data_IF_197760611783
#
_entry.id   IF_197760611783
#
_cell.length_a   1.000
_cell.length_b   1.000
_cell.length_c   1.000
_cell.angle_alpha   90.00
_cell.angle_beta   90.00
_cell.angle_gamma   90.00
#
_symmetry.space_group_name_H-M   'P 1'
#
loop_
_entity.id
_entity.type
_entity.pdbx_description
1 polymer ?
#
# COMPACT_ATOMS: atom_id res chain seq x y z
N UNK A 1 29.74 28.67 16.67
CA UNK A 1 29.85 27.25 15.97
C UNK A 1 29.42 27.71 14.66
N UNK A 2 29.66 26.96 13.58
CA UNK A 2 28.96 26.90 12.29
C UNK A 2 27.99 26.13 12.46
N UNK A 3 26.46 26.24 11.36
CA UNK A 3 25.71 25.69 11.20
C UNK A 3 25.42 25.39 9.82
N UNK A 4 24.68 23.74 9.63
CA UNK A 4 24.10 23.51 8.03
C UNK A 4 23.02 22.95 8.32
N UNK A 5 22.29 23.21 7.49
CA UNK A 5 20.67 23.24 7.76
C UNK A 5 20.31 22.03 6.44
N UNK A 6 20.08 21.07 6.12
CA UNK A 6 19.54 20.12 5.29
C UNK A 6 18.03 19.70 5.33
N UNK A 7 17.49 19.53 3.84
CA UNK A 7 16.20 19.01 3.68
C UNK A 7 16.34 17.74 3.97
N UNK A 8 15.52 17.11 5.26
CA UNK A 8 15.65 15.98 5.83
C UNK A 8 14.98 15.07 4.33
N UNK A 9 14.05 15.38 3.56
CA UNK A 9 13.55 15.01 2.66
C UNK A 9 12.22 13.49 3.83
N UNK A 10 11.77 13.83 4.90
CA UNK A 10 10.98 13.46 5.38
C UNK A 10 9.43 14.23 5.00
N UNK A 11 8.66 13.44 4.90
CA UNK A 11 7.25 13.60 4.45
C UNK A 11 6.11 13.16 5.31
N UNK A 12 4.77 13.78 5.52
CA UNK A 12 4.26 13.28 6.60
C UNK A 12 2.92 13.30 5.57
N UNK A 13 2.07 11.94 5.50
CA UNK A 13 0.49 11.92 4.84
C UNK A 13 -0.43 12.10 6.38
N UNK A 14 -1.22 13.12 6.15
CA UNK A 14 -2.20 12.45 7.44
C UNK A 14 -3.68 11.78 6.55
N UNK A 15 -3.98 10.65 7.07
CA UNK A 15 -4.63 9.57 6.75
C UNK A 15 -6.14 10.39 8.04
N UNK A 16 -7.20 10.99 6.65
CA UNK A 16 -9.01 11.10 7.53
C UNK A 16 -9.56 9.98 7.32
N UNK A 17 -10.49 10.02 8.10
CA UNK A 17 -11.94 9.25 7.77
C UNK A 17 -12.98 10.61 7.26
N UNK A 18 -13.79 9.75 6.77
CA UNK A 18 -15.13 10.38 6.55
C UNK A 18 -15.76 11.58 6.65
N UNK A 19 -15.28 12.08 8.00
CA UNK A 19 -15.70 13.24 8.75
C UNK A 19 -14.83 13.73 8.47
N UNK A 20 -13.45 13.74 8.08
CA UNK A 20 -12.20 14.77 8.31
C UNK A 20 -11.77 14.83 9.67
N UNK A 21 -12.04 13.80 10.20
CA UNK A 21 -11.00 13.54 11.43
C UNK A 21 -9.68 12.84 11.20
N UNK A 22 -8.79 12.93 11.75
CA UNK A 22 -7.81 12.34 11.84
C UNK A 22 -7.06 11.53 12.35
N UNK A 23 -6.96 10.13 11.60
CA UNK A 23 -7.04 8.56 11.90
C UNK A 23 -5.03 8.08 12.27
N UNK A 24 -4.40 9.10 11.50
CA UNK A 24 -3.26 9.11 11.99
C UNK A 24 -2.28 9.47 10.94
N UNK A 25 -0.97 9.41 11.11
CA UNK A 25 0.20 10.14 10.34
C UNK A 25 1.03 8.98 9.93
N UNK A 26 1.24 8.83 8.34
CA UNK A 26 2.15 8.25 7.85
C UNK A 26 3.69 9.39 7.74
N UNK A 27 4.71 8.05 7.50
CA UNK A 27 5.87 9.25 7.17
C UNK A 27 6.27 8.28 6.16
N UNK A 28 7.15 8.89 5.37
CA UNK A 28 7.97 8.54 4.14
C UNK A 28 8.92 9.48 3.88
N UNK A 29 9.73 9.14 3.70
CA UNK A 29 11.37 9.78 3.30
C UNK A 29 11.52 10.01 1.75
N UNK A 30 11.59 10.53 0.79
CA UNK A 30 11.65 10.81 0.20
C UNK A 30 13.13 11.01 -0.40
N UNK A 31 14.10 11.67 0.69
CA UNK A 31 15.62 11.22 -0.28
C UNK A 31 16.16 9.92 0.30
N UNK A 32 15.36 8.55 0.74
CA UNK A 32 16.07 7.48 0.37
C UNK A 32 15.75 7.07 -0.92
N UNK A 33 16.82 7.12 -1.68
CA UNK A 33 16.45 6.73 -3.45
C UNK A 33 15.78 5.30 -3.20
N UNK A 34 15.94 4.03 -2.48
CA UNK A 34 15.61 3.55 -2.75
C UNK A 34 13.50 2.96 -2.58
N UNK A 35 13.39 4.18 -1.36
CA UNK A 35 11.78 4.60 -1.61
C UNK A 35 11.12 3.99 -2.88
N UNK A 36 11.34 4.83 -3.78
CA UNK A 36 10.74 4.95 -5.26
C UNK A 36 10.31 3.48 -5.77
N UNK A 37 11.70 2.44 -5.69
CA UNK A 37 11.44 1.52 -6.23
C UNK A 37 11.06 0.38 -5.71
N UNK A 38 10.43 0.47 -4.48
CA UNK A 38 10.30 -0.11 -3.40
C UNK A 38 8.51 0.31 -3.94
N UNK A 39 7.72 1.23 -3.82
CA UNK A 39 7.16 1.64 -3.98
C UNK A 39 6.27 1.26 -5.03
N UNK A 40 7.33 0.81 -6.20
CA UNK A 40 7.04 0.60 -7.42
C UNK A 40 6.68 -1.22 -7.36
N UNK A 41 7.37 -1.78 -6.77
CA UNK A 41 7.52 -3.41 -6.24
C UNK A 41 6.44 -3.66 -5.55
N UNK A 42 5.86 -2.98 -3.91
CA UNK A 42 4.75 -3.17 -3.60
C UNK A 42 3.57 -3.07 -4.04
N UNK A 43 3.41 -2.39 -5.19
CA UNK A 43 2.30 -2.06 -6.29
C UNK A 43 1.95 -3.24 -7.13
N UNK A 44 3.16 -3.75 -7.55
CA UNK A 44 3.37 -4.82 -8.41
C UNK A 44 3.01 -6.32 -7.54
N UNK A 45 3.60 -6.55 -6.12
CA UNK A 45 3.38 -7.42 -5.55
C UNK A 45 1.97 -7.43 -5.13
N UNK A 46 0.95 -6.69 -4.49
CA UNK A 46 0.01 -6.38 -4.36
C UNK A 46 -1.35 -6.90 -5.54
N UNK A 47 -0.83 -6.40 -6.81
CA UNK A 47 -1.34 -6.32 -8.15
C UNK A 47 -1.26 -8.28 -7.88
N UNK A 48 0.13 -8.99 -7.94
CA UNK A 48 -0.07 -10.52 -7.82
C UNK A 48 -0.65 -11.44 -6.48
N UNK A 49 -0.51 -10.76 -5.64
CA UNK A 49 -1.39 -11.10 -4.77
C UNK A 49 -2.49 -11.78 -4.80
N UNK A 50 -3.53 -10.32 -5.29
CA UNK A 50 -4.66 -10.56 -5.87
C UNK A 50 -5.27 -11.23 -7.05
N UNK A 51 -4.47 -11.37 -7.89
CA UNK A 51 -4.39 -12.69 -8.97
C UNK A 51 -4.24 -13.57 -8.31
N UNK A 52 -3.24 -14.15 -7.27
CA UNK A 52 -3.07 -15.57 -6.93
C UNK A 52 -4.47 -15.71 -6.09
N UNK A 53 -5.09 -14.98 -5.21
CA UNK A 53 -6.08 -14.82 -4.70
C UNK A 53 -7.24 -15.88 -5.37
N UNK A 54 -7.16 -14.83 -6.29
CA UNK A 54 -8.50 -15.29 -7.54
C UNK A 54 -8.30 -16.88 -7.73
N UNK A 55 -7.29 -16.96 -8.63
CA UNK A 55 -6.48 -18.56 -8.81
C UNK A 55 -7.11 -19.35 -7.82
N UNK A 56 -7.05 -19.13 -6.58
CA UNK A 56 -6.43 -20.13 -5.79
C UNK A 56 -8.11 -20.65 -4.90
N UNK A 57 -8.71 -19.36 -5.03
CA UNK A 57 -10.58 -19.58 -4.57
C UNK A 57 -10.81 -20.15 -6.31
N UNK A 58 -11.13 -19.75 -7.07
CA UNK A 58 -11.40 -20.37 -8.28
C UNK A 58 -10.73 -21.91 -8.15
N UNK A 59 -9.96 -22.43 -8.42
CA UNK A 59 -9.58 -23.73 -8.29
C UNK A 59 -9.79 -24.63 -7.06
N UNK A 60 -9.88 -23.94 -5.70
CA UNK A 60 -10.97 -24.57 -4.55
C UNK A 60 -12.01 -24.70 -4.98
N UNK A 61 -13.07 -23.97 -5.60
CA UNK A 61 -14.13 -23.67 -6.17
C UNK A 61 -14.63 -25.25 -7.16
N UNK A 62 -13.70 -24.79 -8.13
CA UNK A 62 -13.81 -26.10 -9.39
C UNK A 62 -13.40 -27.59 -8.89
N UNK A 63 -12.52 -27.80 -7.22
CA UNK A 63 -12.59 -29.24 -7.13
C UNK A 63 -13.62 -29.56 -6.28
N UNK A 64 -14.15 -28.42 -5.82
CA UNK A 64 -15.17 -28.83 -4.92
C UNK A 64 -16.89 -28.85 -5.42
N UNK A 65 -17.03 -28.53 -7.06
CA UNK A 65 -18.32 -28.40 -7.42
C UNK A 65 -19.18 -29.72 -7.44
N UNK A 66 -18.94 -30.39 -6.85
CA UNK A 66 -19.81 -32.19 -6.52
C UNK A 66 -19.88 -32.03 -5.06
N UNK A 67 -19.53 -30.57 -4.24
CA UNK A 67 -20.03 -31.07 -2.92
C UNK A 67 -21.15 -30.27 -2.57
N UNK A 68 -21.68 -29.35 -3.52
CA UNK A 68 -23.18 -28.87 -3.71
C UNK A 68 -23.90 -29.65 -3.02
N UNK A 69 -24.88 -29.00 -1.97
CA UNK A 69 -25.87 -29.51 -1.80
C UNK A 69 -26.73 -29.19 -2.16
N UNK A 70 -27.76 -30.41 -2.74
CA UNK A 70 -29.03 -30.22 -3.65
C UNK A 70 -30.66 -29.36 -3.29
N UNK A 71 -29.77 -29.01 -1.72
CA UNK A 71 -31.15 -28.22 -0.93
C UNK A 71 -31.50 -26.67 -0.54
N UNK A 72 -30.11 -25.91 -2.01
CA UNK A 72 -30.25 -24.55 -1.58
C UNK A 72 -29.96 -23.89 -0.27
N UNK A 73 -29.86 -24.58 0.51
CA UNK A 73 -28.97 -24.18 1.75
C UNK A 73 -27.83 -23.37 1.74
N UNK A 74 -27.50 -22.75 2.65
CA UNK A 74 -25.94 -21.90 2.47
C UNK A 74 -25.00 -23.16 2.83
N UNK A 75 -24.57 -23.46 2.59
CA UNK A 75 -23.14 -24.19 2.67
C UNK A 75 -22.35 -23.52 3.15
N UNK A 76 -22.01 -23.18 4.69
CA UNK A 76 -21.37 -22.56 5.69
C UNK A 76 -20.05 -22.93 5.42
N UNK A 77 -19.49 -24.37 5.42
CA UNK A 77 -18.48 -25.03 5.50
C UNK A 77 -17.73 -24.51 3.95
N UNK A 78 -18.28 -23.88 2.76
CA UNK A 78 -17.71 -23.81 1.85
C UNK A 78 -17.81 -22.19 1.86
N UNK A 79 -18.28 -21.51 2.94
CA UNK A 79 -18.61 -20.32 2.76
C UNK A 79 -17.21 -19.38 3.54
N UNK A 80 -17.05 -20.75 5.00
CA UNK A 80 -15.70 -20.30 5.46
C UNK A 80 -14.36 -20.53 4.98
N UNK A 81 -14.53 -21.53 3.83
CA UNK A 81 -13.02 -22.31 3.33
C UNK A 81 -12.56 -21.02 2.23
N UNK A 82 -13.39 -20.62 1.48
CA UNK A 82 -13.56 -19.30 0.50
C UNK A 82 -13.19 -18.08 1.61
N UNK A 83 -13.65 -17.75 2.56
CA UNK A 83 -13.35 -16.63 3.36
C UNK A 83 -11.96 -16.77 3.80
N UNK A 84 -11.30 -17.74 4.34
CA UNK A 84 -9.73 -18.35 4.81
C UNK A 84 -9.09 -18.15 3.76
N UNK A 85 -9.34 -18.51 2.42
CA UNK A 85 -8.23 -18.04 1.17
C UNK A 85 -8.30 -16.80 1.59
N UNK A 86 -9.30 -15.92 1.23
CA UNK A 86 -9.21 -14.27 1.00
C UNK A 86 -8.55 -14.13 2.47
N UNK A 87 -9.40 -13.72 3.34
CA UNK A 87 -8.40 -13.35 4.61
C UNK A 87 -7.05 -13.52 4.64
N UNK A 88 -6.20 -15.24 3.85
CA UNK A 88 -4.77 -14.76 4.12
C UNK A 88 -4.37 -14.07 3.23
N UNK A 89 -4.96 -13.72 2.30
CA UNK A 89 -4.35 -13.01 1.35
C UNK A 89 -4.62 -11.55 1.72
N UNK A 90 -5.32 -11.29 2.06
CA UNK A 90 -5.31 -9.65 2.92
C UNK A 90 -4.67 -9.37 3.73
N UNK A 91 -4.63 -10.40 4.37
CA UNK A 91 -3.05 -10.43 5.49
C UNK A 91 -1.83 -9.92 4.89
N UNK A 92 -1.67 -10.64 3.66
CA UNK A 92 -0.42 -10.59 2.61
C UNK A 92 -0.32 -9.30 2.44
N UNK A 93 -1.59 -8.66 1.44
CA UNK A 93 -1.73 -6.89 1.18
C UNK A 93 -1.06 -6.19 2.80
N UNK A 94 -1.86 -6.47 3.35
CA UNK A 94 -1.50 -5.85 5.01
C UNK A 94 0.22 -5.27 5.09
N UNK A 95 0.55 -6.83 5.13
CA UNK A 95 1.69 -6.80 5.15
C UNK A 95 2.92 -6.15 4.14
N UNK A 96 2.43 -6.02 3.17
CA UNK A 96 2.98 -5.20 2.35
C UNK A 96 3.32 -3.50 2.31
N UNK A 97 2.27 -3.04 3.04
CA UNK A 97 1.81 -2.11 3.29
C UNK A 97 2.67 -1.44 4.16
N UNK A 98 2.60 -2.61 5.25
CA UNK A 98 3.50 -1.98 6.64
C UNK A 98 5.29 -2.39 6.06
N UNK A 99 5.43 -2.95 4.86
CA UNK A 99 7.10 -2.92 4.57
C UNK A 99 6.97 -1.42 3.91
N UNK A 100 6.17 -0.74 3.51
CA UNK A 100 6.35 0.27 3.00
C UNK A 100 6.38 1.71 3.81
N UNK A 101 5.78 1.60 4.57
CA UNK A 101 5.34 2.50 5.88
C UNK A 101 5.96 2.62 7.20
N UNK A 102 6.16 1.52 7.68
CA UNK A 102 7.04 1.22 8.90
C UNK A 102 5.61 -0.01 9.36
N UNK A 103 5.97 -0.96 10.06
CA UNK A 103 5.58 -2.10 10.66
C UNK A 103 4.23 -1.23 11.80
N UNK A 104 2.92 -1.67 11.84
CA UNK A 104 1.61 -1.33 12.52
C UNK A 104 1.30 -0.39 11.88
N UNK A 105 1.53 0.03 10.77
CA UNK A 105 0.90 1.13 9.56
C UNK A 105 -1.07 0.70 9.52
N UNK A 106 -0.62 -0.21 8.83
CA UNK A 106 -2.32 -1.28 8.62
C UNK A 106 -3.16 -1.39 9.81
N UNK A 107 -2.45 -1.34 11.08
CA UNK A 107 -3.52 -1.58 12.84
C UNK A 107 -3.32 -0.14 12.93
N UNK A 108 -2.54 0.73 12.77
CA UNK A 108 -2.95 2.81 13.08
C UNK A 108 -3.81 3.18 11.98
N UNK A 109 -4.09 2.68 10.88
CA UNK A 109 -5.32 3.07 10.20
C UNK A 109 -7.03 2.56 10.34
N UNK A 110 -7.01 0.74 10.67
CA UNK A 110 -8.05 0.24 10.91
C UNK A 110 -8.26 -0.34 12.33
N UNK A 111 -7.34 -0.33 13.09
CA UNK A 111 -7.35 -0.73 14.36
C UNK A 111 -7.30 -2.56 13.71
N UNK A 112 -7.56 -3.46 15.19
CA UNK A 112 -7.20 -4.91 15.29
C UNK A 112 -8.19 -5.37 14.20
N UNK A 113 -8.24 -5.26 12.78
CA UNK A 113 -9.48 -5.88 12.25
C UNK A 113 -8.73 -6.25 11.18
N UNK A 114 -9.02 -7.28 10.35
CA UNK A 114 -8.20 -7.42 8.76
C UNK A 114 -9.20 -6.87 8.10
N UNK A 115 -8.44 -5.62 7.33
CA UNK A 115 -9.49 -4.71 6.50
C UNK A 115 -9.80 -5.49 5.54
N UNK A 116 -11.17 -5.33 4.32
CA UNK A 116 -11.02 -5.63 3.67
C UNK A 116 -10.87 -5.36 2.18
N UNK A 117 -11.62 -6.02 1.16
CA UNK A 117 -10.19 -5.32 -0.31
C UNK A 117 -10.90 -4.24 -0.82
N UNK A 118 -12.44 -3.61 -0.52
CA UNK A 118 -12.97 -2.42 -0.24
C UNK A 118 -11.88 -1.27 0.31
N UNK A 119 -11.17 -1.82 1.59
CA UNK A 119 -10.72 -0.68 2.39
C UNK A 119 -9.20 -0.56 1.86
N UNK A 120 -8.87 -1.82 1.69
CA UNK A 120 -7.29 -1.55 1.17
C UNK A 120 -7.09 -0.74 -0.40
N UNK A 121 -8.21 -1.35 -1.00
CA UNK A 121 -8.07 -0.40 -2.68
C UNK A 121 -7.79 0.86 -2.41
N UNK A 122 -9.27 1.27 -1.65
CA UNK A 122 -9.37 2.47 -0.99
C UNK A 122 -8.23 3.36 -0.56
N UNK A 123 -7.41 2.53 0.35
CA UNK A 123 -5.71 2.82 0.58
C UNK A 123 -5.21 3.01 -0.50
N UNK A 124 -4.95 2.35 -1.54
CA UNK A 124 -3.85 2.20 -2.31
C UNK A 124 -4.25 3.28 -3.23
N UNK A 125 -5.43 3.19 -3.62
CA UNK A 125 -5.78 4.30 -4.79
C UNK A 125 -5.64 5.91 -4.28
N UNK A 126 -5.88 5.99 -3.06
CA UNK A 126 -5.47 7.41 -2.40
C UNK A 126 -4.34 7.48 -2.16
N UNK A 127 -3.30 6.93 -1.83
CA UNK A 127 -1.58 6.87 -1.70
C UNK A 127 -1.12 6.85 -2.67
N UNK A 128 -1.32 6.27 -4.02
CA UNK A 128 -0.90 6.45 -5.18
C UNK A 128 -0.41 7.53 -5.82
N UNK A 129 -1.25 8.88 -5.74
CA UNK A 129 -1.35 9.97 -6.31
C UNK A 129 -0.69 10.26 -5.26
N UNK A 130 -0.74 10.67 -4.16
CA UNK A 130 0.08 11.46 -2.66
C UNK A 130 1.55 11.14 -3.55
N UNK A 131 1.96 10.01 -3.29
CA UNK A 131 3.31 9.30 -3.36
C UNK A 131 3.93 9.80 -4.90
N UNK A 132 3.37 9.51 -5.85
CA UNK A 132 3.64 10.24 -7.17
C UNK A 132 3.94 11.82 -7.31
N UNK A 133 3.09 12.47 -6.25
CA UNK A 133 3.72 13.77 -6.01
C UNK A 133 4.67 14.72 -5.51
N UNK A 134 4.54 13.37 -3.71
CA UNK A 134 6.33 13.63 -3.08
C UNK A 134 7.50 13.26 -4.41
N UNK A 135 7.39 12.21 -4.95
CA UNK A 135 8.52 11.76 -5.47
C UNK A 135 8.78 12.79 -6.54
N UNK A 136 7.64 13.50 -7.32
CA UNK A 136 7.92 14.32 -8.60
C UNK A 136 8.64 15.36 -8.32
N UNK A 137 7.92 15.76 -6.46
CA UNK A 137 8.71 17.14 -6.30
C UNK A 137 10.69 16.80 -6.00
N UNK A 138 10.30 16.06 -5.33
CA UNK A 138 11.79 15.79 -4.65
C UNK A 138 12.60 15.95 -5.95
N UNK A 139 12.11 14.89 -7.21
CA UNK A 139 12.74 14.94 -8.60
C UNK A 139 12.80 16.69 -9.09
N UNK A 140 12.08 17.04 -9.26
CA UNK A 140 12.15 18.72 -9.36
C UNK A 140 13.32 19.39 -8.48
N UNK A 141 13.24 19.15 -7.29
CA UNK A 141 14.33 19.80 -6.55
C UNK A 141 15.58 19.47 -7.15
N UNK A 142 15.93 18.23 -7.07
CA UNK A 142 17.32 17.54 -7.96
C UNK A 142 17.71 18.13 -9.13
N UNK A 143 16.92 17.97 -10.07
CA UNK A 143 16.68 18.68 -11.29
C UNK A 143 17.41 20.09 -11.30
N UNK A 144 16.26 20.93 -10.31
CA UNK A 144 16.55 22.33 -10.51
C UNK A 144 18.11 22.59 -10.06
N UNK A 145 18.50 22.13 -8.79
CA UNK A 145 19.69 22.10 -8.24
C UNK A 145 20.78 21.78 -9.16
N UNK A 146 21.12 20.98 -9.69
CA UNK A 146 21.51 20.18 -10.80
C UNK A 146 21.97 21.39 -11.99
N UNK A 147 21.05 21.90 -12.74
CA UNK A 147 20.55 22.84 -13.53
C UNK A 147 21.55 24.27 -13.10
N UNK A 148 21.11 24.52 -11.70
CA UNK A 148 21.72 25.88 -11.06
C UNK A 148 22.70 25.74 -10.81
N UNK A 149 23.45 24.53 -10.72
CA UNK A 149 24.89 24.15 -10.22
C UNK A 149 25.86 24.20 -11.69
N UNK A 150 25.47 23.57 -13.08
CA UNK A 150 25.91 23.38 -14.17
C UNK A 150 25.53 24.76 -14.41
N UNK A 151 24.66 25.77 -14.91
CA UNK A 151 24.94 26.99 -15.26
C UNK A 151 25.84 28.13 -14.38
N UNK A 152 26.25 27.93 -12.80
CA UNK A 152 27.23 28.64 -12.24
C UNK A 152 28.68 28.12 -12.90
N UNK A 153 28.80 26.70 -13.16
CA UNK A 153 30.06 26.60 -13.95
C UNK A 153 30.62 26.87 -15.06
N UNK A 154 29.29 27.44 -15.30
CA UNK A 154 29.88 28.01 -17.11
C UNK A 154 30.24 29.22 -16.97
N UNK A 155 29.70 30.44 -15.51
CA UNK A 155 30.50 31.41 -15.41
C UNK A 155 31.21 31.92 -14.84
#
# INVERSE_FOLDING_TARGET
>A
MEELKLNSGLKKIAIKDEDGDLITVLSVNVADADTAEHFAQIINNLQEISENCEKEAAAWKKEHEQDETVSGEVDVERVLQINRIRVRYLKQIAEEIDKLFGEGTVQSIYGDITPDETALVEFVEGVIPVMNKLFGKRYEMTRKRYNSGRKGARA
#
